data_IF_650611830039
#
_entry.id   IF_650611830039
#
_cell.length_a   1.000
_cell.length_b   1.000
_cell.length_c   1.000
_cell.angle_alpha   90.00
_cell.angle_beta   90.00
_cell.angle_gamma   90.00
#
_symmetry.space_group_name_H-M   'P 1'
#
loop_
_entity.id
_entity.type
_entity.pdbx_description
1 polymer ?
#
# COMPACT_ATOMS: atom_id res chain seq x y z
N UNK A 1 -23.13 16.63 7.61
CA UNK A 1 -22.69 15.52 9.09
C UNK A 1 -23.01 14.26 8.44
N UNK A 2 -22.21 13.69 8.42
CA UNK A 2 -21.75 12.14 8.75
C UNK A 2 -22.74 11.42 9.01
N UNK A 3 -23.09 10.05 8.46
CA UNK A 3 -24.27 9.00 8.19
C UNK A 3 -24.06 8.80 10.04
N UNK A 4 -25.36 8.20 11.16
CA UNK A 4 -25.31 7.81 12.45
C UNK A 4 -26.49 6.51 12.07
N UNK A 5 -25.54 5.31 12.59
CA UNK A 5 -25.91 3.62 12.42
C UNK A 5 -26.19 3.62 13.88
N UNK A 6 -27.03 2.52 13.97
CA UNK A 6 -27.17 2.18 15.06
C UNK A 6 -28.00 1.20 15.31
N UNK A 7 -26.73 0.18 15.98
CA UNK A 7 -26.65 -1.45 16.15
C UNK A 7 -28.33 -2.28 16.07
N UNK A 8 -28.75 -1.85 17.29
CA UNK A 8 -30.01 -2.14 17.88
C UNK A 8 -31.47 -1.64 16.67
N UNK A 9 -31.05 -1.02 15.56
CA UNK A 9 -31.98 -0.16 14.89
C UNK A 9 -32.81 -1.65 14.16
N UNK A 10 -33.62 -1.57 13.90
CA UNK A 10 -34.61 -2.90 12.74
C UNK A 10 -34.12 -2.03 11.35
N UNK A 11 -33.62 -2.87 10.64
CA UNK A 11 -32.98 -2.89 9.79
C UNK A 11 -31.22 -2.44 9.11
N UNK A 12 -30.54 -2.26 10.44
CA UNK A 12 -29.36 -1.90 10.31
C UNK A 12 -27.99 -2.49 9.55
N UNK A 13 -28.47 -3.74 9.40
CA UNK A 13 -27.94 -4.56 8.54
C UNK A 13 -28.26 -4.26 6.91
N UNK A 14 -29.03 -3.90 6.73
CA UNK A 14 -29.27 -3.15 5.22
C UNK A 14 -28.61 -1.81 5.33
N UNK A 15 -28.62 -0.98 5.99
CA UNK A 15 -28.17 0.45 6.34
C UNK A 15 -26.75 0.14 6.19
N UNK A 16 -26.07 -0.66 6.85
CA UNK A 16 -24.93 -0.81 7.00
C UNK A 16 -24.36 -1.35 5.86
N UNK A 17 -24.39 -2.82 5.03
CA UNK A 17 -24.30 -3.08 3.94
C UNK A 17 -24.54 -2.12 2.60
N UNK A 18 -25.64 -1.41 2.81
CA UNK A 18 -25.60 -0.21 1.95
C UNK A 18 -24.28 0.90 2.27
N UNK A 19 -24.08 1.51 3.34
CA UNK A 19 -23.17 1.84 3.49
C UNK A 19 -21.29 1.08 2.99
N UNK A 20 -21.32 -0.24 3.48
CA UNK A 20 -19.87 -1.01 3.19
C UNK A 20 -20.05 -0.92 1.25
N UNK A 21 -20.92 -0.34 0.77
CA UNK A 21 -20.90 -0.72 -0.89
C UNK A 21 -20.90 0.53 -1.33
N UNK A 22 -21.13 1.64 -0.72
CA UNK A 22 -20.93 3.10 -1.32
C UNK A 22 -19.93 3.43 -2.32
N UNK A 23 -19.03 2.73 -2.24
CA UNK A 23 -17.47 2.95 -2.95
C UNK A 23 -17.49 2.46 -4.15
N UNK A 24 -17.54 3.22 -5.27
CA UNK A 24 -15.85 3.30 -5.84
C UNK A 24 -15.48 2.63 -7.05
N UNK A 25 -16.38 2.62 -7.89
CA UNK A 25 -16.06 1.57 -9.15
C UNK A 25 -15.30 2.41 -9.99
N UNK A 26 -14.16 2.12 -10.81
CA UNK A 26 -12.95 2.90 -12.03
C UNK A 26 -14.31 2.99 -13.01
N UNK A 27 -14.32 3.81 -13.47
CA UNK A 27 -15.27 3.97 -14.70
C UNK A 27 -15.17 3.47 -15.77
N UNK A 28 -15.76 3.23 -16.83
CA UNK A 28 -15.34 2.12 -17.97
C UNK A 28 -14.41 3.29 -18.82
N UNK A 29 -14.47 4.42 -18.56
CA UNK A 29 -14.04 5.48 -19.47
C UNK A 29 -12.51 5.56 -19.29
N UNK A 30 -12.20 5.30 -17.55
CA UNK A 30 -10.74 5.54 -16.78
C UNK A 30 -10.05 4.05 -17.88
N UNK A 31 -10.50 3.65 -17.81
CA UNK A 31 -9.88 1.98 -18.27
C UNK A 31 -9.93 1.98 -19.93
N UNK A 32 -10.18 2.70 -20.56
CA UNK A 32 -10.26 2.75 -22.03
C UNK A 32 -9.08 4.06 -22.17
N UNK A 33 -9.01 4.65 -21.72
CA UNK A 33 -8.30 6.06 -21.44
C UNK A 33 -6.86 5.49 -21.76
N UNK A 34 -7.11 4.55 -20.37
CA UNK A 34 -5.72 3.99 -19.77
C UNK A 34 -5.26 2.60 -20.78
N UNK A 35 -5.82 2.36 -21.74
CA UNK A 35 -4.98 1.42 -22.72
C UNK A 35 -4.78 2.04 -23.72
N UNK A 36 -5.37 3.10 -24.05
CA UNK A 36 -4.46 3.86 -25.27
C UNK A 36 -3.53 4.47 -24.57
N UNK A 37 -3.21 5.05 -23.70
CA UNK A 37 -2.18 5.45 -22.69
C UNK A 37 -0.61 4.31 -22.87
N UNK A 38 -1.39 3.03 -22.19
CA UNK A 38 -0.55 2.25 -22.06
C UNK A 38 0.47 1.65 -23.83
N UNK A 39 -0.68 1.40 -24.62
CA UNK A 39 -0.50 1.61 -26.21
C UNK A 39 0.31 2.25 -26.68
N UNK A 40 0.37 3.55 -26.39
CA UNK A 40 1.14 4.68 -26.59
C UNK A 40 2.50 4.72 -26.55
N UNK A 41 2.71 4.42 -24.78
CA UNK A 41 3.92 4.77 -24.48
C UNK A 41 4.71 3.08 -24.93
N UNK A 42 4.36 2.35 -25.30
CA UNK A 42 5.20 0.56 -25.81
C UNK A 42 5.37 0.96 -27.79
N UNK A 43 4.44 2.02 -28.26
CA UNK A 43 4.44 1.95 -29.39
C UNK A 43 5.82 3.14 -29.72
N UNK A 44 5.94 4.06 -28.82
CA UNK A 44 6.50 5.58 -29.32
C UNK A 44 7.77 5.99 -28.00
N UNK A 45 7.38 5.17 -27.37
CA UNK A 45 9.03 4.97 -25.73
C UNK A 45 8.23 6.82 -25.19
N UNK A 46 9.98 7.12 -25.52
CA UNK A 46 10.41 8.60 -24.56
C UNK A 46 9.62 9.43 -25.04
N UNK A 47 9.12 9.61 -26.47
CA UNK A 47 8.22 10.74 -27.12
C UNK A 47 6.76 10.92 -26.46
N UNK A 48 6.20 9.58 -26.19
CA UNK A 48 4.94 9.28 -25.56
C UNK A 48 5.11 9.99 -24.28
N UNK A 49 6.04 9.87 -23.17
CA UNK A 49 6.17 10.55 -22.37
C UNK A 49 6.49 11.93 -21.75
N UNK A 50 7.02 12.31 -23.15
CA UNK A 50 7.51 13.69 -23.53
C UNK A 50 5.59 14.71 -23.38
N UNK A 51 5.33 14.51 -24.78
CA UNK A 51 3.92 14.44 -25.02
C UNK A 51 2.66 14.81 -24.04
N UNK A 52 2.55 13.11 -23.37
CA UNK A 52 2.10 13.00 -22.13
C UNK A 52 2.62 13.78 -20.99
N UNK A 53 3.29 14.27 -20.06
CA UNK A 53 4.29 15.32 -18.96
C UNK A 53 3.53 16.82 -19.78
N UNK A 54 3.96 16.56 -20.69
CA UNK A 54 3.74 18.26 -21.24
C UNK A 54 2.07 18.77 -21.15
N UNK A 55 1.22 17.34 -21.56
CA UNK A 55 -0.28 17.79 -22.00
C UNK A 55 -0.78 17.58 -20.26
N UNK A 56 -0.08 17.21 -19.17
CA UNK A 56 -0.93 16.52 -18.31
C UNK A 56 -0.07 17.46 -16.96
N UNK A 57 1.16 17.35 -17.01
CA UNK A 57 1.85 18.36 -16.07
C UNK A 57 2.24 19.87 -15.89
N UNK A 58 2.30 20.01 -17.60
CA UNK A 58 2.80 21.21 -18.44
C UNK A 58 4.24 21.74 -18.40
N UNK A 59 4.72 20.12 -18.19
CA UNK A 59 6.64 20.31 -17.94
C UNK A 59 7.06 19.83 -19.52
N UNK A 60 7.82 20.38 -20.13
CA UNK A 60 8.22 20.31 -21.90
C UNK A 60 10.09 19.63 -20.81
N UNK A 61 10.03 17.93 -21.40
CA UNK A 61 10.86 17.03 -20.93
C UNK A 61 12.00 17.30 -21.81
N UNK A 62 11.62 17.75 -23.09
CA UNK A 62 12.77 18.37 -24.00
C UNK A 62 13.54 19.17 -23.03
N UNK A 63 13.14 19.98 -22.72
CA UNK A 63 14.27 21.20 -21.97
C UNK A 63 14.49 20.47 -20.48
N UNK A 64 13.91 20.11 -19.74
CA UNK A 64 14.29 19.42 -18.38
C UNK A 64 14.72 18.35 -18.02
N UNK A 65 14.96 17.24 -19.34
CA UNK A 65 15.01 15.98 -19.14
C UNK A 65 14.04 15.54 -18.48
N UNK A 66 13.82 13.89 -18.98
CA UNK A 66 13.53 12.68 -17.93
C UNK A 66 13.65 12.27 -17.21
N UNK A 67 14.74 12.76 -16.58
CA UNK A 67 15.40 12.21 -15.66
C UNK A 67 16.67 12.83 -14.37
N UNK A 68 16.12 13.12 -13.66
CA UNK A 68 16.49 13.74 -12.29
C UNK A 68 17.70 13.72 -12.29
N UNK A 69 19.08 14.66 -12.24
CA UNK A 69 20.10 14.62 -12.13
C UNK A 69 20.57 15.24 -11.01
N UNK A 70 22.09 14.70 -10.55
CA UNK A 70 22.25 14.58 -9.16
C UNK A 70 22.71 16.54 -8.49
N UNK A 71 22.68 16.98 -9.63
CA UNK A 71 23.00 18.53 -9.15
C UNK A 71 21.29 18.94 -8.95
N UNK A 72 20.26 18.38 -9.76
CA UNK A 72 18.62 18.62 -9.02
C UNK A 72 18.36 18.00 -7.50
N UNK A 73 19.61 17.22 -6.93
CA UNK A 73 19.69 16.70 -5.53
C UNK A 73 20.05 17.85 -4.84
N UNK A 74 21.12 17.81 -5.79
CA UNK A 74 22.34 18.70 -4.29
C UNK A 74 21.58 20.23 -4.16
N UNK A 75 20.53 20.81 -5.10
CA UNK A 75 20.03 21.47 -5.19
C UNK A 75 18.42 21.59 -4.05
N UNK A 76 18.13 20.48 -4.56
CA UNK A 76 16.81 20.00 -3.02
C UNK A 76 17.31 20.06 -1.82
N UNK A 77 18.70 19.51 -1.17
CA UNK A 77 19.15 20.15 -0.16
C UNK A 77 19.19 21.50 0.18
N UNK A 78 19.52 22.24 -1.10
CA UNK A 78 19.60 23.26 -0.30
C UNK A 78 18.53 24.20 0.08
N UNK A 79 17.70 23.77 -0.71
CA UNK A 79 16.14 24.26 -0.84
C UNK A 79 15.28 24.02 0.21
N UNK A 80 15.73 22.61 0.61
CA UNK A 80 14.80 22.39 1.51
C UNK A 80 15.32 22.72 3.16
N UNK A 81 14.25 22.84 3.92
CA UNK A 81 14.31 23.09 5.58
C UNK A 81 15.06 21.97 6.26
N UNK A 82 16.22 22.12 7.30
CA UNK A 82 17.22 21.53 7.57
C UNK A 82 16.24 20.82 8.97
N UNK A 83 15.65 20.80 9.59
CA UNK A 83 14.81 20.19 10.86
C UNK A 83 13.90 19.23 10.20
N UNK A 84 13.42 19.58 8.91
CA UNK A 84 12.41 18.32 8.07
C UNK A 84 13.49 17.49 7.56
N UNK A 85 14.62 17.38 6.89
CA UNK A 85 15.73 17.08 6.44
C UNK A 85 16.02 15.86 7.78
N UNK A 86 16.41 16.84 8.59
CA UNK A 86 16.20 15.54 10.25
C UNK A 86 15.32 14.80 10.32
N UNK A 87 14.02 14.97 10.32
CA UNK A 87 13.35 14.34 10.51
C UNK A 87 13.14 13.47 9.91
N UNK A 88 12.86 13.45 8.79
CA UNK A 88 12.99 12.22 7.20
C UNK A 88 13.98 11.26 7.41
N UNK A 89 15.28 11.79 7.88
CA UNK A 89 16.20 10.38 8.61
C UNK A 89 15.92 10.00 9.70
N UNK A 90 14.97 10.26 10.82
CA UNK A 90 14.64 9.80 11.47
C UNK A 90 13.55 8.90 11.92
N UNK A 91 12.62 9.64 10.47
CA UNK A 91 11.73 8.57 9.84
C UNK A 91 12.32 7.36 9.03
N UNK A 92 13.51 7.47 8.25
CA UNK A 92 13.96 6.44 7.69
C UNK A 92 14.56 5.47 8.33
N UNK A 93 15.30 5.87 9.53
CA UNK A 93 15.60 4.65 10.74
C UNK A 93 15.01 3.45 11.24
N UNK A 94 13.81 4.47 11.87
CA UNK A 94 12.37 3.68 12.37
C UNK A 94 12.06 2.99 11.33
N UNK A 95 11.60 3.22 10.59
CA UNK A 95 10.93 2.55 8.90
C UNK A 95 12.73 1.01 9.11
N UNK A 96 13.55 1.65 8.85
CA UNK A 96 14.57 0.30 8.55
C UNK A 96 14.54 -0.51 9.77
N UNK A 97 14.95 -0.36 10.80
CA UNK A 97 14.44 -0.91 11.99
C UNK A 97 13.41 -2.02 12.45
N UNK A 98 12.35 -1.41 12.00
CA UNK A 98 10.89 -2.06 12.19
C UNK A 98 11.08 -3.03 10.67
N UNK A 99 11.77 -2.98 9.61
CA UNK A 99 11.49 -3.58 8.58
C UNK A 99 12.84 -4.96 8.71
N UNK A 100 13.97 -4.58 9.06
CA UNK A 100 14.69 -5.13 9.13
C UNK A 100 14.54 -6.54 10.04
N UNK A 101 13.44 -6.50 11.06
CA UNK A 101 12.45 -7.90 11.98
C UNK A 101 11.84 -8.77 10.39
N UNK A 102 11.40 -7.84 9.85
CA UNK A 102 10.35 -8.69 9.07
C UNK A 102 11.03 -9.45 8.05
N UNK A 103 12.41 -9.51 7.67
CA UNK A 103 13.29 -9.99 7.08
C UNK A 103 13.36 -11.93 7.34
N UNK A 104 12.91 -12.80 5.68
CA UNK A 104 12.66 -14.19 6.21
C UNK A 104 14.17 -14.55 5.83
N UNK A 105 14.25 -16.02 6.32
CA UNK A 105 15.05 -16.82 6.26
C UNK A 105 15.31 -17.71 5.92
N UNK A 106 15.99 -18.28 4.86
CA UNK A 106 16.41 -19.47 4.12
C UNK A 106 15.73 -20.69 5.61
N UNK A 107 15.15 -21.59 4.83
CA UNK A 107 14.95 -23.05 5.18
C UNK A 107 15.48 -23.97 4.77
N UNK A 108 16.46 -25.19 5.72
CA UNK A 108 16.21 -26.46 4.97
C UNK A 108 16.21 -27.21 5.85
N UNK A 109 15.48 -28.17 5.93
CA UNK A 109 15.42 -29.99 6.58
C UNK A 109 15.28 -31.10 6.04
N UNK A 110 15.44 -31.82 6.45
CA UNK A 110 15.14 -33.54 6.05
C UNK A 110 14.65 -33.99 7.14
N UNK A 111 13.39 -34.44 6.15
CA UNK A 111 11.95 -35.21 6.28
C UNK A 111 11.90 -36.77 7.03
N UNK A 112 10.98 -37.48 7.38
CA UNK A 112 10.98 -38.73 8.02
C UNK A 112 11.54 -39.43 6.62
N UNK A 113 11.33 -39.63 5.62
CA UNK A 113 11.78 -40.00 4.16
C UNK A 113 12.60 -39.79 3.88
N UNK A 114 13.89 -38.74 4.44
CA UNK A 114 15.21 -38.68 4.58
C UNK A 114 15.25 -37.16 3.06
N UNK A 115 14.08 -36.81 2.53
CA UNK A 115 14.07 -36.06 1.43
C UNK A 115 14.72 -34.18 2.16
N UNK A 116 15.79 -34.01 1.50
CA UNK A 116 15.89 -32.26 1.74
C UNK A 116 14.86 -31.44 0.98
N UNK A 117 14.36 -30.90 2.11
CA UNK A 117 12.96 -29.32 1.46
C UNK A 117 13.66 -28.41 2.10
N UNK A 118 13.06 -27.33 1.20
CA UNK A 118 13.39 -25.85 2.34
C UNK A 118 13.13 -25.34 1.60
N UNK A 119 13.51 -23.74 1.27
CA UNK A 119 13.00 -22.56 0.75
C UNK A 119 14.28 -21.54 0.63
N UNK A 120 14.35 -20.67 0.29
CA UNK A 120 15.30 -19.72 -0.35
C UNK A 120 14.87 -18.41 -0.70
N UNK A 121 15.14 -17.35 -0.15
CA UNK A 121 14.48 -15.81 -0.41
C UNK A 121 15.84 -15.12 -1.03
N UNK A 122 15.16 -14.51 -1.95
CA UNK A 122 16.26 -13.80 -3.13
C UNK A 122 15.23 -12.65 -3.30
N UNK A 123 16.11 -11.53 -3.16
CA UNK A 123 15.17 -10.01 -3.92
C UNK A 123 14.93 -10.21 -5.27
N UNK A 124 13.94 -9.25 -5.65
CA UNK A 124 13.46 -9.21 -6.87
C UNK A 124 14.85 -7.71 -7.33
N UNK A 125 15.03 -8.17 -8.45
CA UNK A 125 15.64 -7.56 -9.19
C UNK A 125 15.63 -5.92 -9.31
N UNK A 126 14.59 -5.36 -9.48
CA UNK A 126 14.33 -3.74 -9.71
C UNK A 126 12.89 -3.77 -9.30
N UNK A 127 12.75 -2.47 -8.50
CA UNK A 127 11.29 -1.93 -8.21
C UNK A 127 11.13 -0.56 -8.50
N UNK A 128 10.11 -0.18 -9.11
CA UNK A 128 9.45 1.08 -9.39
C UNK A 128 8.80 1.57 -8.50
N UNK A 129 8.94 2.48 -8.02
CA UNK A 129 7.89 3.29 -7.04
C UNK A 129 7.53 4.36 -7.53
N UNK A 130 5.70 4.67 -7.49
CA UNK A 130 5.28 5.44 -8.11
C UNK A 130 4.78 6.32 -6.90
N UNK A 131 5.21 7.97 -6.94
CA UNK A 131 5.10 8.66 -5.76
C UNK A 131 4.20 9.72 -6.54
N UNK A 132 3.37 9.82 -5.70
CA UNK A 132 1.83 10.69 -5.74
C UNK A 132 2.73 12.35 -5.99
N UNK A 133 2.40 12.91 -6.70
CA UNK A 133 2.35 14.61 -6.88
C UNK A 133 1.55 14.99 -7.02
N UNK A 134 0.77 16.31 -7.33
CA UNK A 134 -0.34 17.03 -7.27
C UNK A 134 -0.33 18.14 -5.81
N UNK A 135 -1.56 18.42 -5.22
CA UNK A 135 -1.43 19.34 -4.17
C UNK A 135 -0.93 19.05 -2.98
N UNK A 136 -0.26 17.75 -2.61
CA UNK A 136 0.27 17.44 -1.93
C UNK A 136 1.23 16.78 -2.38
N UNK A 137 2.76 17.07 -1.20
CA UNK A 137 3.96 16.13 -1.54
C UNK A 137 4.04 15.02 -0.88
N UNK A 138 4.22 14.06 -1.11
CA UNK A 138 4.58 12.77 -0.14
C UNK A 138 6.02 12.29 0.19
N UNK A 139 7.05 12.75 0.52
CA UNK A 139 8.20 12.45 1.50
C UNK A 139 8.65 11.14 1.96
N UNK A 140 7.12 10.98 2.92
CA UNK A 140 7.17 9.79 3.68
C UNK A 140 6.75 9.10 2.70
N UNK A 141 6.09 8.79 1.76
CA UNK A 141 5.56 7.87 0.63
C UNK A 141 6.66 7.03 0.16
N UNK A 142 7.98 8.04 0.01
CA UNK A 142 9.16 7.43 -0.98
C UNK A 142 9.56 6.77 0.41
N UNK A 143 9.92 7.29 1.72
CA UNK A 143 10.41 6.36 2.96
C UNK A 143 9.58 4.72 2.97
N UNK A 144 8.38 5.15 2.84
CA UNK A 144 7.36 4.03 2.95
C UNK A 144 7.61 2.73 2.20
N UNK A 145 8.13 3.07 1.08
CA UNK A 145 8.28 2.57 -0.43
C UNK A 145 9.90 1.83 -0.52
N UNK A 146 10.54 3.06 -0.19
CA UNK A 146 11.88 2.81 -0.81
C UNK A 146 12.82 2.10 0.13
N UNK A 147 12.76 2.34 1.55
CA UNK A 147 13.27 1.56 2.77
C UNK A 147 13.40 0.05 2.80
N UNK A 148 12.27 -0.42 2.77
CA UNK A 148 12.21 -1.85 3.02
C UNK A 148 12.13 -2.33 1.71
N UNK A 149 11.85 -1.74 0.55
CA UNK A 149 13.17 -2.62 -0.39
C UNK A 149 14.25 -2.14 -0.78
N UNK A 150 14.79 -1.79 0.02
CA UNK A 150 16.48 -1.32 0.35
C UNK A 150 16.71 -2.40 1.65
N UNK A 151 15.97 -2.99 2.02
CA UNK A 151 16.01 -3.78 3.46
C UNK A 151 16.01 -5.18 2.88
N UNK A 152 15.26 -5.14 1.88
CA UNK A 152 15.00 -6.87 1.04
C UNK A 152 15.80 -6.51 0.73
N UNK A 153 17.06 -5.94 0.11
CA UNK A 153 18.43 -5.87 -0.64
C UNK A 153 17.80 -5.92 -2.54
N UNK A 154 16.72 -5.07 -2.57
CA UNK A 154 16.43 -4.30 -3.83
C UNK A 154 17.91 -4.16 -4.14
N UNK A 155 18.59 -4.09 -5.57
CA UNK A 155 19.69 -3.34 -5.78
C UNK A 155 19.14 -2.00 -6.39
N UNK A 156 18.15 -2.04 -7.51
CA UNK A 156 17.82 -1.09 -8.30
C UNK A 156 16.33 -0.82 -7.55
N UNK A 157 16.27 0.87 -7.25
CA UNK A 157 15.25 1.34 -6.80
C UNK A 157 14.99 2.61 -7.83
N UNK A 158 13.80 2.93 -8.65
CA UNK A 158 13.51 3.79 -9.29
C UNK A 158 12.13 4.42 -8.91
N UNK A 159 12.39 5.58 -8.90
CA UNK A 159 10.99 6.82 -8.52
C UNK A 159 10.44 7.27 -9.77
N UNK A 160 9.46 6.98 -10.47
CA UNK A 160 8.51 7.99 -10.99
C UNK A 160 7.60 8.72 -9.84
N UNK A 161 7.57 10.14 -10.66
CA UNK A 161 7.28 11.14 -9.88
C UNK A 161 6.65 12.09 -10.74
N UNK A 162 5.35 13.01 -10.71
CA UNK A 162 4.99 13.87 -11.60
C UNK A 162 5.33 15.51 -11.17
N UNK A 163 5.29 16.12 -12.08
CA UNK A 163 6.22 17.27 -11.92
C UNK A 163 5.53 18.58 -12.29
N UNK A 164 4.59 18.58 -12.04
CA UNK A 164 3.73 19.85 -12.39
C UNK A 164 4.50 21.01 -12.63
N UNK A 165 4.10 22.00 -13.69
CA UNK A 165 4.97 23.04 -14.31
C UNK A 165 6.73 22.78 -14.25
N UNK A 166 7.19 21.36 -14.23
CA UNK A 166 8.74 21.18 -14.26
C UNK A 166 9.19 20.82 -12.84
N UNK A 167 8.38 21.27 -11.68
CA UNK A 167 8.84 21.53 -10.39
C UNK A 167 8.70 19.84 -9.39
N UNK A 168 9.58 19.37 -8.90
CA UNK A 168 9.58 18.52 -7.70
C UNK A 168 9.56 18.95 -6.39
N UNK A 169 9.31 18.66 -5.47
CA UNK A 169 9.30 19.02 -4.01
C UNK A 169 10.74 18.74 -3.91
N UNK A 170 11.30 19.49 -3.37
CA UNK A 170 12.36 19.45 -2.68
C UNK A 170 12.72 18.10 -1.84
N UNK A 171 12.02 17.92 -0.87
CA UNK A 171 11.60 17.14 0.42
C UNK A 171 12.09 15.28 -0.46
N UNK A 172 10.81 15.53 -1.77
CA UNK A 172 10.53 14.24 -2.03
C UNK A 172 12.25 13.83 -2.64
N UNK A 173 13.01 14.59 -3.42
CA UNK A 173 14.39 14.83 -3.64
C UNK A 173 15.04 13.73 -2.84
N UNK A 174 15.51 14.68 -1.64
CA UNK A 174 15.96 14.54 -0.40
C UNK A 174 15.68 13.44 0.19
N UNK A 175 14.20 12.86 0.10
CA UNK A 175 13.74 11.58 0.91
C UNK A 175 14.14 10.27 -0.35
N UNK A 176 14.26 10.49 -1.40
CA UNK A 176 15.12 9.88 -2.03
C UNK A 176 16.20 9.33 -2.14
N UNK A 177 17.20 10.53 -1.98
CA UNK A 177 18.58 10.12 -1.70
C UNK A 177 18.96 9.50 -0.38
N UNK A 178 17.99 9.98 0.66
CA UNK A 178 18.71 9.30 2.14
C UNK A 178 17.79 7.75 2.12
N UNK A 179 17.10 7.47 1.29
CA UNK A 179 16.71 5.92 0.97
C UNK A 179 17.33 5.35 0.25
N UNK A 180 18.37 5.74 -0.68
CA UNK A 180 19.35 5.10 -1.47
C UNK A 180 18.88 4.65 -2.65
N UNK A 181 17.99 5.66 -3.05
CA UNK A 181 17.01 5.00 -4.29
C UNK A 181 18.10 5.76 -5.75
N UNK A 182 18.02 5.03 -7.00
CA UNK A 182 19.04 4.62 -7.65
C UNK A 182 18.49 5.57 -9.08
N UNK A 183 16.97 5.76 -9.14
CA UNK A 183 17.04 6.22 -10.23
C UNK A 183 15.36 7.09 -10.41
N UNK A 184 15.91 8.90 -10.89
CA UNK A 184 14.57 9.20 -10.16
C UNK A 184 14.03 9.76 -11.69
N UNK A 185 12.79 9.64 -12.08
CA UNK A 185 12.29 10.23 -13.27
C UNK A 185 11.05 11.35 -13.18
N UNK A 186 11.27 12.22 -13.92
CA UNK A 186 9.61 13.52 -13.55
C UNK A 186 8.65 12.98 -14.82
N UNK A 187 8.29 11.52 -14.41
CA UNK A 187 6.98 11.37 -14.92
C UNK A 187 5.78 10.61 -14.14
N UNK A 188 4.71 11.57 -14.13
CA UNK A 188 3.30 10.97 -13.59
C UNK A 188 1.99 9.57 -14.50
N UNK A 189 1.37 9.75 -14.09
CA UNK A 189 0.48 9.23 -14.25
C UNK A 189 0.07 7.67 -15.03
N UNK A 190 -0.77 7.18 -15.72
CA UNK A 190 -0.54 5.83 -16.40
C UNK A 190 0.56 5.38 -17.21
N UNK A 191 1.10 7.01 -18.00
CA UNK A 191 2.23 6.21 -18.80
C UNK A 191 3.42 6.05 -18.11
N UNK A 192 3.82 7.19 -16.74
CA UNK A 192 4.75 6.12 -15.98
C UNK A 192 4.41 4.79 -15.65
N UNK A 193 3.52 4.23 -15.32
CA UNK A 193 3.31 3.11 -14.95
C UNK A 193 3.71 2.10 -16.54
N UNK A 194 3.44 2.78 -17.40
CA UNK A 194 3.85 1.79 -18.75
C UNK A 194 5.19 1.55 -19.17
N UNK A 195 6.12 2.97 -18.77
CA UNK A 195 7.22 3.01 -18.71
C UNK A 195 7.85 2.16 -17.78
N UNK A 196 7.87 2.28 -16.49
CA UNK A 196 7.95 0.95 -15.62
C UNK A 196 7.82 -0.49 -16.27
N UNK A 197 6.64 -1.07 -16.63
CA UNK A 197 6.63 -2.04 -16.96
C UNK A 197 7.12 -2.57 -18.25
N UNK A 198 7.16 -1.85 -19.07
CA UNK A 198 7.37 -2.53 -20.57
C UNK A 198 9.28 -1.62 -20.99
N UNK A 199 9.62 -0.72 -19.93
CA UNK A 199 10.63 0.23 -20.42
C UNK A 199 10.49 1.16 -22.14
N UNK A 200 11.13 2.38 -21.61
CA UNK A 200 11.83 3.34 -22.79
C UNK A 200 13.30 3.28 -23.27
N UNK A 201 13.23 4.27 -23.98
CA UNK A 201 14.52 4.64 -24.61
C UNK A 201 15.30 5.00 -22.87
N UNK A 202 14.76 5.61 -21.96
CA UNK A 202 15.56 5.94 -20.42
C UNK A 202 15.12 5.20 -19.66
N UNK A 203 14.04 4.62 -19.58
CA UNK A 203 13.48 4.01 -18.25
C UNK A 203 13.48 2.50 -18.68
N UNK A 204 14.55 2.03 -18.10
CA UNK A 204 14.56 0.15 -17.80
C UNK A 204 13.10 -0.35 -17.54
N UNK A 205 12.30 -1.25 -17.64
CA UNK A 205 11.73 -1.69 -17.19
C UNK A 205 12.00 -2.34 -15.66
N UNK A 206 11.34 -2.63 -14.67
CA UNK A 206 11.28 -3.07 -13.27
C UNK A 206 10.21 -4.61 -13.35
N UNK A 207 11.08 -5.47 -12.23
CA UNK A 207 10.39 -6.51 -11.71
C UNK A 207 8.61 -6.40 -11.10
N UNK A 208 8.29 -5.29 -10.43
CA UNK A 208 6.97 -4.66 -9.45
C UNK A 208 7.26 -3.21 -9.47
N UNK A 209 6.13 -2.61 -9.58
CA UNK A 209 5.86 -1.79 -9.29
C UNK A 209 4.84 -1.24 -8.12
N UNK A 210 5.14 -0.61 -6.92
CA UNK A 210 4.45 -0.02 -5.83
C UNK A 210 4.14 1.24 -5.65
N UNK A 211 3.23 1.64 -4.29
CA UNK A 211 2.97 3.29 -4.47
C UNK A 211 1.55 3.12 -4.56
N UNK A 212 0.76 3.74 -3.99
CA UNK A 212 -0.75 4.37 -4.30
C UNK A 212 -0.20 5.70 -5.38
N UNK A 213 -1.82 5.92 -6.02
CA UNK A 213 -1.72 6.83 -7.14
C UNK A 213 -3.34 7.01 -7.10
N UNK A 214 -3.93 8.00 -8.06
CA UNK A 214 -5.03 8.07 -8.97
C UNK A 214 -5.39 7.12 -9.28
N UNK A 215 -6.95 7.00 -9.96
CA UNK A 215 -7.72 6.19 -10.94
C UNK A 215 -6.75 5.79 -12.08
N UNK A 216 -6.61 6.21 -12.22
CA UNK A 216 -5.88 6.15 -13.48
C UNK A 216 -4.28 5.42 -13.65
N UNK A 217 -3.65 5.48 -12.20
CA UNK A 217 -2.41 5.03 -11.75
C UNK A 217 -2.72 3.09 -11.22
N UNK A 218 -4.23 3.69 -10.67
CA UNK A 218 -4.77 2.58 -10.11
C UNK A 218 -5.11 1.06 -11.40
N UNK A 219 -5.99 1.91 -12.33
CA UNK A 219 -6.21 1.27 -13.71
C UNK A 219 -4.92 0.75 -14.28
N UNK A 220 -3.80 1.28 -14.45
CA UNK A 220 -2.91 1.05 -15.02
C UNK A 220 -1.93 -0.04 -14.18
N UNK A 221 -1.85 0.42 -13.45
CA UNK A 221 -0.96 -1.02 -12.60
C UNK A 221 -2.29 -2.45 -12.85
N UNK A 222 -3.41 -2.50 -12.66
CA UNK A 222 -4.48 -3.16 -13.07
C UNK A 222 -4.25 -3.89 -14.40
N UNK A 223 -4.03 -2.81 -15.36
CA UNK A 223 -3.48 -3.26 -17.15
C UNK A 223 -2.02 -4.17 -17.01
N UNK A 224 -1.89 -3.90 -16.68
CA UNK A 224 -0.24 -4.03 -16.60
C UNK A 224 0.23 -5.19 -15.86
N UNK A 225 -0.80 -5.89 -14.88
CA UNK A 225 -0.53 -7.02 -13.70
C UNK A 225 -0.13 -7.99 -14.75
N UNK A 226 0.82 -8.30 -14.28
CA UNK A 226 1.23 -10.45 -15.00
C UNK A 226 2.26 -9.82 -16.17
N UNK A 227 2.72 -9.26 -16.78
CA UNK A 227 4.10 -8.19 -17.50
C UNK A 227 5.07 -7.86 -16.49
N UNK A 228 4.11 -7.37 -15.20
CA UNK A 228 5.00 -6.43 -13.91
C UNK A 228 4.42 -7.26 -12.56
N UNK A 229 4.83 -7.35 -11.52
CA UNK A 229 4.11 -7.24 -10.30
C UNK A 229 3.92 -6.40 -9.78
N UNK A 230 2.51 -6.11 -8.98
CA UNK A 230 2.27 -4.75 -8.50
C UNK A 230 2.14 -5.06 -6.74
N UNK A 231 2.35 -3.56 -6.01
CA UNK A 231 2.17 -4.14 -4.54
C UNK A 231 -0.11 -4.43 -4.53
N UNK A 232 -0.75 -3.69 -4.63
CA UNK A 232 -2.14 -3.66 -4.45
C UNK A 232 -2.82 -2.57 -5.15
N UNK A 233 -3.98 -2.36 -5.37
CA UNK A 233 -5.08 -1.59 -5.92
C UNK A 233 -5.27 -0.75 -4.40
N UNK A 234 -4.87 0.82 -4.81
CA UNK A 234 -5.42 1.55 -3.79
C UNK A 234 -6.58 2.38 -4.05
N UNK A 235 -7.44 1.85 -2.95
CA UNK A 235 -8.73 3.31 -2.95
C UNK A 235 -8.10 4.33 -2.49
N UNK A 236 -9.44 5.25 -1.79
CA UNK A 236 -9.28 6.08 -1.04
C UNK A 236 -9.09 6.11 0.52
N UNK A 237 -8.04 6.84 1.07
CA UNK A 237 -7.70 6.39 2.34
C UNK A 237 -8.80 6.38 3.54
N UNK A 238 -8.37 5.82 4.39
CA UNK A 238 -9.74 4.34 5.77
C UNK A 238 -9.19 4.95 7.11
N UNK A 239 -10.14 5.11 7.50
CA UNK A 239 -9.59 5.28 9.82
C UNK A 239 -11.19 4.78 9.57
N UNK A 240 -10.58 3.67 10.91
CA UNK A 240 -11.57 2.99 11.91
C UNK A 240 -11.35 3.43 12.95
N UNK A 241 -12.27 4.53 13.78
CA UNK A 241 -11.51 4.58 15.63
C UNK A 241 -13.16 3.84 16.17
N UNK A 242 -12.39 2.95 17.07
CA UNK A 242 -13.26 2.00 17.99
C UNK A 242 -12.69 2.72 19.52
N UNK A 243 -13.49 3.58 19.84
CA UNK A 243 -13.57 4.75 20.63
C UNK A 243 -14.43 4.59 22.19
N UNK A 244 -14.49 4.34 23.35
CA UNK A 244 -14.96 4.46 24.37
C UNK A 244 -15.31 6.33 25.21
N UNK A 245 -16.56 5.95 26.14
CA UNK A 245 -17.13 7.55 26.70
C UNK A 245 -15.56 7.95 27.27
N UNK A 246 -14.43 7.12 27.76
CA UNK A 246 -13.72 7.85 28.64
C UNK A 246 -12.24 8.54 28.13
N UNK A 247 -12.51 8.40 26.71
CA UNK A 247 -11.59 9.78 26.02
C UNK A 247 -12.25 10.95 25.61
N UNK A 248 -11.24 12.01 24.98
CA UNK A 248 -11.11 13.12 24.87
C UNK A 248 -12.28 13.11 23.60
N UNK A 249 -13.37 14.05 23.37
CA UNK A 249 -14.25 14.02 21.73
C UNK A 249 -13.38 15.09 21.01
N UNK A 250 -12.23 15.86 21.36
CA UNK A 250 -11.26 16.72 20.43
C UNK A 250 -10.43 15.98 19.93
N UNK A 251 -9.65 14.56 20.65
CA UNK A 251 -8.64 13.90 20.44
C UNK A 251 -9.08 12.83 19.10
N UNK A 252 -10.49 12.31 19.74
CA UNK A 252 -10.65 11.26 18.41
C UNK A 252 -11.31 12.20 16.60
N UNK A 253 -11.77 13.19 17.41
CA UNK A 253 -12.09 14.22 16.11
C UNK A 253 -11.13 14.75 15.00
N UNK A 254 -10.18 14.72 16.01
CA UNK A 254 -8.82 15.00 14.93
C UNK A 254 -8.09 14.00 14.35
N UNK A 255 -8.24 12.86 14.93
CA UNK A 255 -7.70 11.50 14.18
C UNK A 255 -8.82 11.15 12.83
N UNK A 256 -10.28 11.45 13.22
CA UNK A 256 -10.75 11.04 12.01
C UNK A 256 -10.46 12.73 10.83
N UNK A 257 -10.49 13.58 11.42
CA UNK A 257 -9.95 14.70 10.89
C UNK A 257 -8.53 14.40 9.67
N UNK A 258 -7.95 13.82 10.33
CA UNK A 258 -6.38 13.74 10.14
C UNK A 258 -6.64 12.83 8.41
N UNK A 259 -7.60 11.92 8.75
CA UNK A 259 -8.15 10.91 7.47
C UNK A 259 -8.96 11.89 7.01
N UNK A 260 -9.62 12.69 6.84
CA UNK A 260 -10.75 13.33 6.00
C UNK A 260 -10.25 14.07 5.02
N UNK A 261 -8.40 15.14 5.66
CA UNK A 261 -8.12 15.95 5.17
C UNK A 261 -7.49 15.73 3.73
N UNK A 262 -7.06 13.93 3.59
CA UNK A 262 -6.35 13.77 2.52
C UNK A 262 -6.73 13.27 1.12
N UNK A 263 -8.06 13.14 1.27
CA UNK A 263 -8.99 13.20 -0.09
C UNK A 263 -10.55 13.67 0.03
N UNK A 264 -11.63 14.35 -0.94
CA UNK A 264 -12.89 14.24 -1.27
C UNK A 264 -13.55 12.38 -0.72
N UNK A 265 -12.70 11.86 -1.28
CA UNK A 265 -13.32 10.77 -0.93
C UNK A 265 -12.64 9.54 0.25
N UNK A 266 -12.00 10.32 1.00
CA UNK A 266 -11.28 9.45 2.30
C UNK A 266 -12.82 9.64 3.16
N UNK A 267 -12.29 7.80 4.00
CA UNK A 267 -13.58 7.74 4.52
C UNK A 267 -13.38 7.39 6.43
N UNK A 268 -13.75 8.02 7.32
CA UNK A 268 -13.50 8.45 8.78
C UNK A 268 -14.57 7.61 9.56
N UNK A 269 -14.83 6.75 10.17
CA UNK A 269 -15.38 5.91 11.15
C UNK A 269 -15.07 5.94 12.59
N UNK A 270 -16.21 6.41 13.09
CA UNK A 270 -16.38 5.89 14.44
C UNK A 270 -16.86 4.92 14.83
N UNK A 271 -16.49 4.21 15.83
CA UNK A 271 -17.30 2.96 16.28
C UNK A 271 -17.46 3.15 17.96
N UNK A 272 -18.73 3.55 18.52
CA UNK A 272 -18.42 4.02 20.25
C UNK A 272 -19.67 3.27 20.97
N UNK A 273 -19.83 2.94 22.12
CA UNK A 273 -21.00 2.51 22.65
C UNK A 273 -21.40 3.15 23.73
N UNK A 274 -21.06 4.54 23.45
CA UNK A 274 -21.44 6.20 24.28
C UNK A 274 -21.70 6.81 23.17
N UNK A 275 -23.82 7.07 23.26
CA UNK A 275 -24.36 7.68 22.54
C UNK A 275 -24.01 9.42 22.50
N UNK A 276 -23.54 9.72 23.92
CA UNK A 276 -23.31 11.15 24.22
C UNK A 276 -21.87 11.74 23.66
N UNK A 277 -20.81 10.57 23.58
CA UNK A 277 -19.48 10.32 22.91
C UNK A 277 -19.01 10.88 21.90
N UNK A 278 -20.29 9.80 21.33
CA UNK A 278 -20.40 9.62 20.00
C UNK A 278 -20.38 11.70 19.11
N UNK A 279 -21.87 12.31 20.22
CA UNK A 279 -22.02 13.67 19.64
C UNK A 279 -21.53 14.11 20.14
N UNK A 280 -20.26 13.83 20.82
CA UNK A 280 -19.80 14.94 21.58
C UNK A 280 -18.47 15.30 20.20
N UNK A 281 -18.10 13.95 19.75
CA UNK A 281 -17.18 13.85 18.89
C UNK A 281 -17.72 14.58 17.75
N UNK A 282 -18.91 14.33 17.27
CA UNK A 282 -19.47 15.27 15.87
C UNK A 282 -19.48 16.66 15.82
N UNK A 283 -19.61 17.20 17.07
CA UNK A 283 -19.34 18.48 17.37
C UNK A 283 -18.04 18.63 17.45
N UNK A 284 -17.03 18.01 18.03
CA UNK A 284 -15.72 18.09 17.94
C UNK A 284 -14.91 18.47 16.70
N UNK A 285 -15.52 17.50 15.76
CA UNK A 285 -15.43 17.53 13.97
C UNK A 285 -15.76 19.12 13.39
N UNK A 286 -16.91 19.15 13.70
CA UNK A 286 -18.16 20.43 13.76
C UNK A 286 -16.83 21.69 13.90
N UNK A 287 -16.24 22.05 14.84
CA UNK A 287 -15.35 23.43 15.45
C UNK A 287 -13.89 22.56 15.33
N UNK A 288 -13.56 21.68 14.70
CA UNK A 288 -11.98 21.67 14.34
C UNK A 288 -12.17 22.19 13.06
N UNK A 289 -12.90 21.94 12.02
CA UNK A 289 -13.12 21.84 10.63
C UNK A 289 -12.95 23.47 10.50
N UNK A 290 -13.38 24.20 11.39
CA UNK A 290 -13.38 26.15 11.08
C UNK A 290 -12.12 26.44 11.17
N UNK A 291 -11.07 25.71 11.75
CA UNK A 291 -9.69 25.96 11.57
C UNK A 291 -8.47 25.43 10.88
N UNK A 292 -8.76 24.60 10.26
CA UNK A 292 -8.07 23.17 9.26
C UNK A 292 -7.95 24.39 7.85
N UNK A 293 -6.81 24.12 7.49
CA UNK A 293 -6.31 24.58 5.76
C UNK A 293 -7.18 23.97 4.93
N UNK A 294 -7.04 22.55 4.99
CA UNK A 294 -8.23 21.97 4.19
C UNK A 294 -9.40 21.47 4.58
N UNK A 295 -10.07 22.93 5.22
CA UNK A 295 -11.79 22.12 5.54
C UNK A 295 -12.39 21.89 4.64
N UNK A 296 -12.24 22.27 3.64
CA UNK A 296 -13.54 21.90 2.08
C UNK A 296 -13.20 20.50 2.12
N UNK A 297 -11.92 19.59 1.57
CA UNK A 297 -11.60 18.53 1.28
C UNK A 297 -12.13 17.25 2.77
N UNK A 298 -11.81 18.11 3.86
CA UNK A 298 -11.81 17.32 5.26
C UNK A 298 -13.90 17.24 5.51
N UNK A 299 -14.30 18.53 5.07
CA UNK A 299 -16.03 18.41 5.53
C UNK A 299 -16.88 17.81 4.20
N UNK A 300 -16.04 17.92 3.02
CA UNK A 300 -16.56 17.03 2.19
C UNK A 300 -16.79 15.76 2.29
N UNK A 301 -15.17 14.76 2.92
CA UNK A 301 -15.03 13.69 2.92
C UNK A 301 -15.92 12.96 4.21
N UNK A 302 -15.71 14.24 5.41
CA UNK A 302 -17.23 13.62 6.92
C UNK A 302 -18.36 13.49 6.31
N UNK A 303 -18.42 14.75 5.41
CA UNK A 303 -19.98 14.84 5.18
C UNK A 303 -20.52 13.42 4.23
N UNK A 304 -19.99 13.46 3.20
CA UNK A 304 -20.27 12.05 2.25
C UNK A 304 -20.00 10.75 2.38
N UNK A 305 -18.73 10.71 3.35
CA UNK A 305 -18.36 9.24 3.57
C UNK A 305 -17.99 8.89 5.13
N UNK A 306 -18.58 9.93 5.92
CA UNK A 306 -18.04 9.33 7.43
C UNK A 306 -19.22 8.74 7.94
N UNK A 307 -19.09 8.20 9.08
CA UNK A 307 -20.34 7.51 9.83
C UNK A 307 -19.74 7.64 11.58
N UNK A 308 -20.98 7.20 12.25
CA UNK A 308 -20.75 7.04 13.73
C UNK A 308 -21.67 5.72 13.86
N UNK A 309 -21.09 5.01 14.43
CA UNK A 309 -21.74 3.93 14.56
C UNK A 309 -21.96 3.50 16.16
N UNK A 310 -23.19 3.07 16.75
CA UNK A 310 -23.81 3.50 18.02
C UNK A 310 -23.48 1.47 18.03
N UNK A 311 -23.00 1.22 19.08
CA UNK A 311 -23.26 -0.24 18.82
C UNK A 311 -23.48 -0.08 20.80
N UNK A 312 -23.98 -1.17 21.37
CA UNK A 312 -24.21 -1.95 22.72
C UNK A 312 -23.04 -2.00 23.84
N UNK A 313 -22.17 -2.89 23.45
CA UNK A 313 -20.75 -2.76 24.35
C UNK A 313 -19.93 -2.54 22.99
N UNK A 314 -18.71 -2.51 23.44
CA UNK A 314 -17.41 -2.09 22.63
C UNK A 314 -16.97 -3.42 22.15
N UNK A 315 -17.43 -4.60 22.73
CA UNK A 315 -17.43 -6.24 22.22
C UNK A 315 -17.79 -6.20 20.56
N UNK A 316 -19.01 -5.57 20.78
CA UNK A 316 -20.46 -5.39 19.80
C UNK A 316 -19.56 -5.16 18.62
N UNK A 317 -18.87 -4.13 18.53
CA UNK A 317 -18.21 -3.52 17.48
C UNK A 317 -17.33 -4.82 16.53
N UNK A 318 -16.52 -5.75 17.49
CA UNK A 318 -15.74 -6.40 16.83
C UNK A 318 -16.12 -6.76 15.18
N UNK A 319 -17.47 -7.58 15.38
CA UNK A 319 -17.98 -8.16 13.80
C UNK A 319 -18.22 -7.10 12.95
N UNK A 320 -18.06 -5.69 13.12
CA UNK A 320 -18.55 -4.62 12.29
C UNK A 320 -17.14 -4.15 11.94
N UNK A 321 -15.97 -4.41 12.71
CA UNK A 321 -14.84 -3.68 12.43
C UNK A 321 -13.81 -5.08 11.39
N UNK A 322 -14.07 -5.67 11.70
CA UNK A 322 -13.88 -7.01 10.78
C UNK A 322 -14.62 -6.80 9.18
N UNK A 323 -15.81 -6.63 9.25
CA UNK A 323 -16.69 -6.18 8.03
C UNK A 323 -16.18 -4.83 7.52
N UNK A 324 -15.78 -3.84 7.94
CA UNK A 324 -15.06 -2.71 7.44
C UNK A 324 -13.88 -2.86 6.59
N UNK A 325 -13.05 -3.96 7.57
CA UNK A 325 -11.87 -4.04 7.52
C UNK A 325 -10.80 -2.72 6.64
N UNK A 326 -10.78 -1.50 7.74
CA UNK A 326 -10.61 -0.36 7.18
C UNK A 326 -8.73 -0.69 7.34
N UNK A 327 -8.61 0.30 6.50
CA UNK A 327 -7.41 0.70 6.15
C UNK A 327 -6.23 1.02 7.61
N UNK A 328 -6.63 1.92 8.53
CA UNK A 328 -6.23 2.11 9.96
C UNK A 328 -6.83 1.55 10.65
N UNK A 329 -7.05 0.90 11.84
CA UNK A 329 -8.11 1.12 12.69
C UNK A 329 -7.20 1.40 14.13
N UNK A 330 -7.82 2.08 14.65
CA UNK A 330 -7.60 3.08 15.99
C UNK A 330 -8.38 2.33 17.43
N UNK A 331 -7.79 1.61 18.06
CA UNK A 331 -8.69 0.95 19.23
C UNK A 331 -8.16 1.94 20.86
N UNK A 332 -8.89 3.23 20.28
CA UNK A 332 -9.15 3.66 21.76
C UNK A 332 -9.61 3.46 22.90
N UNK A 333 -9.29 2.04 23.40
CA UNK A 333 -9.94 1.25 24.65
C UNK A 333 -9.40 0.69 25.67
N UNK A 334 -9.88 0.41 26.92
CA UNK A 334 -9.35 0.38 28.07
C UNK A 334 -8.56 -1.02 27.48
N UNK A 335 -9.19 -2.19 27.29
CA UNK A 335 -8.76 -3.34 26.62
C UNK A 335 -8.42 -3.86 25.18
N UNK A 336 -7.51 -2.97 24.62
CA UNK A 336 -7.32 -2.95 23.25
C UNK A 336 -6.54 -4.53 22.77
N UNK A 337 -5.36 -4.39 23.47
CA UNK A 337 -5.09 -6.14 23.33
C UNK A 337 -5.60 -7.54 23.15
N UNK A 338 -6.69 -7.45 24.41
CA UNK A 338 -7.65 -8.64 24.07
C UNK A 338 -8.59 -8.54 22.81
N UNK A 339 -8.97 -6.64 22.34
CA UNK A 339 -9.74 -6.98 21.45
C UNK A 339 -8.92 -6.87 19.69
N UNK A 340 -7.70 -6.99 19.76
CA UNK A 340 -6.87 -6.93 18.40
C UNK A 340 -6.46 -8.41 18.65
N UNK A 341 -6.52 -9.26 19.80
CA UNK A 341 -6.57 -10.88 19.77
C UNK A 341 -7.47 -11.39 19.08
N UNK A 342 -8.68 -10.88 18.91
CA UNK A 342 -9.88 -11.32 18.11
C UNK A 342 -10.41 -10.78 17.32
N UNK A 343 -9.84 -9.87 16.62
CA UNK A 343 -9.89 -9.29 15.85
C UNK A 343 -9.67 -10.08 14.31
N UNK A 344 -9.92 -9.69 12.84
CA UNK A 344 -9.38 -10.30 11.73
C UNK A 344 -8.94 -9.58 10.72
N UNK A 345 -9.33 -9.12 10.40
CA UNK A 345 -9.27 -7.30 9.39
C UNK A 345 -8.90 -5.90 9.24
N UNK A 346 -7.70 -5.92 9.25
CA UNK A 346 -6.99 -4.17 9.27
C UNK A 346 -6.19 -4.07 8.15
N UNK A 347 -5.84 -2.96 8.00
CA UNK A 347 -4.43 -2.95 7.20
C UNK A 347 -3.50 -2.85 8.38
N UNK A 348 -3.63 -1.75 9.74
CA UNK A 348 -2.58 -1.18 10.05
C UNK A 348 -3.61 -0.83 11.54
N UNK A 349 -3.14 -1.44 13.06
CA UNK A 349 -3.71 -1.64 14.17
C UNK A 349 -3.32 -0.47 14.93
N UNK A 350 -3.71 0.47 15.72
CA UNK A 350 -2.82 1.74 16.59
C UNK A 350 -3.64 1.31 17.89
N UNK A 351 -2.84 0.93 18.79
CA UNK A 351 -3.41 0.53 20.06
C UNK A 351 -3.28 1.77 21.48
N UNK A 352 -4.47 1.84 21.86
CA UNK A 352 -4.31 2.60 23.05
C UNK A 352 -4.71 4.34 22.97
N UNK A 353 -5.09 5.05 23.54
CA UNK A 353 -5.70 6.30 23.58
C UNK A 353 -4.73 7.32 23.20
N UNK A 354 -3.50 6.93 23.21
CA UNK A 354 -2.43 8.30 22.56
C UNK A 354 -1.06 7.24 22.06
N UNK A 355 -2.01 6.84 21.22
CA UNK A 355 -1.49 6.71 19.21
C UNK A 355 -2.43 6.37 18.13
N UNK A 356 -2.38 7.80 17.85
CA UNK A 356 -2.96 7.98 16.78
C UNK A 356 -2.28 7.49 14.88
N UNK A 357 -3.28 7.32 14.14
CA UNK A 357 -2.14 7.21 13.18
C UNK A 357 -1.36 7.31 12.56
N UNK A 358 -1.12 8.97 12.24
CA UNK A 358 -0.20 9.90 12.49
C UNK A 358 1.14 9.63 12.47
N UNK A 359 1.21 9.12 13.93
CA UNK A 359 2.87 8.59 14.54
C UNK A 359 2.73 7.35 13.35
N UNK A 360 2.05 6.56 13.03
CA UNK A 360 2.12 5.48 11.70
C UNK A 360 2.70 6.09 10.27
N UNK A 361 2.10 7.23 10.29
CA UNK A 361 2.27 7.14 9.07
C UNK A 361 3.54 7.92 8.37
N UNK A 362 4.41 9.02 9.71
CA UNK A 362 5.59 9.49 9.49
C UNK A 362 6.52 9.01 10.34
N UNK A 363 6.25 8.45 11.59
CA UNK A 363 7.91 8.11 12.66
C UNK A 363 7.54 7.05 13.38
N UNK A 364 6.33 5.93 13.02
CA UNK A 364 5.92 5.20 14.03
C UNK A 364 7.05 3.64 13.52
N UNK A 365 7.57 3.61 12.81
CA UNK A 365 8.05 2.59 11.90
C UNK A 365 7.19 1.70 11.23
N UNK A 366 6.41 1.46 11.38
CA UNK A 366 5.37 0.61 10.51
C UNK A 366 5.34 1.31 9.24
N UNK A 367 4.62 0.63 8.27
CA UNK A 367 4.39 1.36 6.88
C UNK A 367 3.01 1.48 6.46
N UNK A 368 2.92 2.96 5.65
CA UNK A 368 1.50 2.99 5.61
C UNK A 368 0.76 2.93 4.09
N UNK A 369 2.11 2.46 3.70
CA UNK A 369 1.25 1.80 2.17
C UNK A 369 0.78 0.62 2.54
N UNK A 370 -1.34 1.03 2.82
CA UNK A 370 -1.60 -0.14 3.42
C UNK A 370 -3.09 -0.83 2.23
N UNK A 371 -3.66 -2.11 3.02
CA UNK A 371 -4.62 -2.10 1.77
C UNK A 371 -5.97 -1.72 2.13
N UNK A 372 -6.61 -0.57 1.25
CA UNK A 372 -7.81 0.00 1.68
C UNK A 372 -8.82 -0.22 0.57
N UNK A 373 -10.23 0.34 0.43
CA UNK A 373 -10.99 -0.62 0.15
C UNK A 373 -11.64 -1.93 0.68
N UNK A 374 -11.65 -2.41 1.67
CA UNK A 374 -11.65 -3.52 2.65
C UNK A 374 -10.84 -4.57 1.92
N UNK A 375 -9.61 -4.77 1.34
CA UNK A 375 -9.14 -5.29 0.71
C UNK A 375 -7.89 -6.24 2.31
N UNK A 376 -8.11 -5.44 3.05
CA UNK A 376 -7.42 -6.19 4.37
C UNK A 376 -7.93 -6.86 4.56
N UNK A 377 -8.94 -7.80 3.77
CA UNK A 377 -9.32 -9.43 4.11
C UNK A 377 -8.64 -10.02 3.50
N UNK A 378 -7.74 -10.19 2.70
CA UNK A 378 -7.12 -10.80 1.52
C UNK A 378 -5.28 -10.26 1.59
N UNK A 379 -5.35 -9.19 1.75
CA UNK A 379 -4.01 -8.29 1.53
C UNK A 379 -3.11 -7.88 3.16
N UNK A 380 -2.19 -7.65 2.84
CA UNK A 380 -1.13 -6.76 3.67
C UNK A 380 -1.11 -5.56 3.53
N UNK A 381 -0.49 -5.12 4.73
CA UNK A 381 0.19 -3.53 4.16
C UNK A 381 1.72 -3.95 3.76
N UNK A 382 2.25 -2.96 2.59
CA UNK A 382 3.51 -2.73 1.93
C UNK A 382 4.59 -3.71 3.07
N UNK A 383 5.69 -4.99 3.11
CA UNK A 383 6.31 -5.47 3.63
C UNK A 383 7.87 -5.71 2.92
N UNK A 384 8.80 -5.84 3.28
CA UNK A 384 9.58 -6.72 2.65
C UNK A 384 9.63 -7.55 2.35
N UNK A 385 8.29 -8.64 2.27
CA UNK A 385 7.69 -9.74 1.76
C UNK A 385 7.66 -9.30 0.51
N UNK A 386 7.28 -8.16 -0.35
CA UNK A 386 6.79 -7.44 -1.51
C UNK A 386 7.84 -8.09 -2.01
N UNK A 387 9.47 -7.05 -1.57
CA UNK A 387 10.24 -7.10 -2.23
C UNK A 387 11.38 -8.37 -2.35
N UNK A 388 11.05 -9.59 -1.70
CA UNK A 388 11.88 -11.05 -2.36
C UNK A 388 10.49 -12.19 -2.41
N UNK A 389 11.62 -12.94 -3.20
CA UNK A 389 10.69 -14.35 -3.63
C UNK A 389 11.16 -15.44 -3.12
N UNK A 390 10.09 -16.21 -2.55
CA UNK A 390 10.46 -17.69 -2.17
C UNK A 390 10.59 -18.69 -3.28
N UNK A 391 11.79 -19.42 -3.20
CA UNK A 391 11.92 -20.44 -4.19
C UNK A 391 12.21 -21.75 -3.64
N UNK A 392 11.30 -22.63 -3.80
CA UNK A 392 11.39 -23.78 -3.02
C UNK A 392 12.21 -24.64 -3.49
N UNK A 393 13.09 -25.58 -2.85
CA UNK A 393 14.14 -26.31 -2.69
C UNK A 393 13.69 -27.90 -2.29
N UNK A 394 13.92 -28.51 -3.37
CA UNK A 394 14.01 -30.78 -2.90
C UNK A 394 14.81 -31.08 -3.64
N UNK A 395 15.80 -31.80 -2.66
CA UNK A 395 16.79 -32.74 -3.58
C UNK A 395 16.41 -34.44 -2.86
N UNK A 396 16.91 -34.98 -3.51
CA UNK A 396 16.48 -36.68 -3.31
C UNK A 396 18.07 -37.35 -3.45
N UNK A 397 18.59 -38.34 -2.93
CA UNK A 397 19.13 -38.94 -3.03
C UNK A 397 18.54 -40.43 -4.11
N UNK A 398 19.45 -41.15 -4.34
CA UNK A 398 19.03 -42.47 -5.11
C UNK A 398 17.62 -43.04 -4.37
N UNK A 399 18.16 -43.66 -3.13
CA UNK A 399 16.78 -44.27 -2.17
C UNK A 399 15.98 -43.35 -1.47
N UNK A 400 16.06 -42.29 -1.60
CA UNK A 400 14.52 -41.42 -1.52
C UNK A 400 13.94 -41.43 -2.36
N UNK A 401 14.81 -41.49 -3.94
CA UNK A 401 13.83 -41.80 -5.07
C UNK A 401 13.11 -42.99 -5.30
N UNK A 402 13.83 -44.23 -5.11
CA UNK A 402 13.29 -45.19 -4.91
C UNK A 402 12.13 -45.28 -4.26
N UNK A 403 11.99 -45.14 -3.04
CA UNK A 403 11.61 -45.22 -1.87
C UNK A 403 9.73 -44.17 -2.30
N UNK A 404 9.80 -43.23 -3.27
CA UNK A 404 8.89 -41.99 -4.13
C UNK A 404 8.70 -42.80 -5.08
N UNK A 405 8.97 -43.12 -5.58
CA UNK A 405 8.63 -43.56 -7.09
C UNK A 405 7.88 -44.53 -7.49
N UNK A 406 7.13 -45.49 -6.98
CA UNK A 406 5.87 -46.06 -6.37
C UNK A 406 4.98 -45.44 -6.71
N UNK A 407 4.72 -44.22 -5.77
CA UNK A 407 3.21 -43.16 -5.58
C UNK A 407 3.59 -41.84 -6.72
N UNK A 408 4.78 -41.72 -7.27
CA UNK A 408 4.50 -40.59 -8.23
C UNK A 408 4.65 -41.27 -9.70
N UNK A 409 4.69 -42.81 -10.10
CA UNK A 409 4.46 -43.14 -11.10
C UNK A 409 3.14 -43.45 -11.18
N UNK A 410 2.14 -43.77 -10.00
CA UNK A 410 0.95 -44.38 -10.10
C UNK A 410 0.22 -43.02 -10.29
N UNK A 411 0.69 -41.80 -9.64
CA UNK A 411 0.11 -40.62 -10.01
C UNK A 411 0.02 -40.18 -11.64
N UNK A 412 1.20 -40.21 -11.66
CA UNK A 412 1.52 -39.70 -13.26
C UNK A 412 0.79 -40.60 -14.41
N UNK A 413 0.39 -41.78 -13.72
CA UNK A 413 -0.63 -42.88 -14.72
C UNK A 413 -1.67 -42.86 -14.59
N UNK A 414 -2.06 -41.85 -13.32
CA UNK A 414 -3.78 -42.19 -13.54
C UNK A 414 -3.80 -40.67 -13.80
N UNK A 415 -3.17 -39.49 -13.76
CA UNK A 415 -2.83 -38.19 -14.69
C UNK A 415 -3.21 -38.24 -16.09
N UNK A 416 -2.77 -39.52 -16.72
CA UNK A 416 -2.52 -39.34 -17.88
C UNK A 416 -0.92 -39.02 -18.88
N UNK A 417 0.11 -38.49 -17.50
CA UNK A 417 0.99 -38.16 -18.13
C UNK A 417 2.22 -39.09 -17.82
N UNK A 418 2.26 -39.68 -19.05
CA UNK A 418 3.23 -40.92 -18.96
C UNK A 418 4.65 -40.69 -19.02
N UNK A 419 5.30 -39.04 -19.66
CA UNK A 419 6.12 -38.63 -19.58
C UNK A 419 7.00 -38.55 -17.77
N UNK A 420 5.86 -37.94 -17.34
CA UNK A 420 6.32 -37.61 -15.91
C UNK A 420 6.32 -39.29 -14.95
N UNK A 421 5.93 -39.98 -15.15
CA UNK A 421 6.24 -41.44 -14.91
C UNK A 421 7.57 -42.31 -15.26
N UNK A 422 8.19 -41.87 -16.84
CA UNK A 422 9.03 -42.25 -17.19
C UNK A 422 10.16 -41.75 -17.00
N UNK A 423 10.11 -40.09 -16.76
CA UNK A 423 11.36 -39.44 -16.05
C UNK A 423 11.78 -39.95 -14.54
N UNK A 424 10.92 -40.56 -13.23
CA UNK A 424 10.90 -41.29 -12.39
C UNK A 424 11.64 -42.59 -13.13
N UNK A 425 10.87 -43.53 -13.25
CA UNK A 425 11.27 -44.85 -13.81
C UNK A 425 12.49 -45.12 -14.38
N UNK A 426 13.37 -44.12 -15.47
CA UNK A 426 14.60 -43.82 -16.11
C UNK A 426 15.51 -44.07 -15.42
N UNK A 427 15.52 -42.96 -14.42
CA UNK A 427 16.43 -43.11 -12.93
C UNK A 427 16.74 -44.08 -12.46
N UNK A 428 16.04 -45.01 -12.17
CA UNK A 428 15.62 -45.96 -11.47
C UNK A 428 15.87 -47.36 -12.21
N UNK A 429 16.17 -47.78 -13.69
CA UNK A 429 15.94 -48.61 -14.58
C UNK A 429 15.02 -49.92 -14.92
N UNK A 430 13.87 -49.02 -14.46
CA UNK A 430 12.66 -49.47 -14.54
C UNK A 430 11.84 -48.92 -15.99
#
# INVERSE_FOLDING_TARGET
>A
MAITLIQSDAGFEQRFAAFLTTKREVSEDVDTAVRAIIARVRAEGDAALVDYTLKFDKADLNSLGIAVSKDDIAQAYKDADPQTVEALKFARDRIRSHHERQMPKDDRYTDAAGVELGSRWTAIEAVGLYVPGGTASYPSSVLMNAVPARVAGVERIVIVVPAPGGIINPLVLVAADISGVSEIYRVGGAQAIAALAYGTETIRPVAKIVGPGNAYVAAAKRQVFGTVGIDMIAGPSEVLAVADGSNDPDWIAADLLAQAEHDVSAQSILITNDPAFGKAVEQAVERQLLSLPRAETAAASWRDFGAVILVETIEAALPLVDRIAAEHVELAIDDAEGFLARMRNAGAVFLGRHTPEVIGDYVGGSNHVLPTARSARFSSGLSVLDFVKRTSILKLGPEQLRALAPAAIALAKAEGLDAHGRSVAIRLNM
#
